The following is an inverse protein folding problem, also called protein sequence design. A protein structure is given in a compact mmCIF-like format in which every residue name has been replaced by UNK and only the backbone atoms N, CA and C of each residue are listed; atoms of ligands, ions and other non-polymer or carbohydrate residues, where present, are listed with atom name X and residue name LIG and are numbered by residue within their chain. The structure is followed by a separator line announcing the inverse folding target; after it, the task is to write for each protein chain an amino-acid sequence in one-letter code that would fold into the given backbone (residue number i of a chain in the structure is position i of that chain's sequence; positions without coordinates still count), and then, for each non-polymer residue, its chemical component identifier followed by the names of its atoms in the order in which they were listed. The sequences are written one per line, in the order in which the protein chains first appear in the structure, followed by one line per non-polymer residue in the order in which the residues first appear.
data_IF_009476282427
#
_entry.id   IF_009476282427
#
_cell.length_a   1.000
_cell.length_b   1.000
_cell.length_c   1.000
_cell.angle_alpha   90.00
_cell.angle_beta   90.00
_cell.angle_gamma   90.00
#
_symmetry.space_group_name_H-M   'P 1'
#
loop_
_entity.id
_entity.type
_entity.pdbx_description
1 polymer ?
#
# COMPACT_ATOMS: atom_id res chain seq x y z
N UNK A 1 8.16 -15.77 -6.80
CA UNK A 1 8.98 -15.68 -6.23
C UNK A 1 9.11 -15.47 -4.49
N UNK A 2 7.37 -15.39 -4.51
CA UNK A 2 7.05 -15.17 -3.05
C UNK A 2 6.88 -16.65 -2.23
N UNK A 3 6.99 -17.66 -2.95
CA UNK A 3 6.95 -19.11 -2.38
C UNK A 3 8.32 -19.08 -1.55
N UNK A 4 9.28 -18.30 -1.02
CA UNK A 4 10.17 -18.01 0.00
C UNK A 4 9.17 -17.04 0.71
N UNK A 5 8.98 -18.04 1.48
CA UNK A 5 7.91 -17.86 3.15
C UNK A 5 8.65 -16.71 4.08
N UNK A 6 10.43 -16.73 3.68
CA UNK A 6 11.12 -15.45 4.12
C UNK A 6 10.69 -13.99 3.84
N UNK A 7 10.85 -13.66 2.59
CA UNK A 7 10.73 -12.67 1.19
C UNK A 7 9.33 -12.55 1.57
N UNK A 8 8.59 -13.07 1.72
CA UNK A 8 6.71 -13.01 1.65
C UNK A 8 6.03 -12.36 3.03
N UNK A 9 7.10 -13.20 4.36
CA UNK A 9 6.81 -12.39 5.73
C UNK A 9 7.50 -11.00 5.72
N UNK A 10 8.47 -11.13 5.19
CA UNK A 10 8.93 -9.47 5.02
C UNK A 10 8.39 -8.33 4.36
N UNK A 11 7.61 -8.78 3.57
CA UNK A 11 7.04 -8.07 2.67
C UNK A 11 5.69 -7.79 3.35
N UNK A 12 4.53 -8.62 4.13
CA UNK A 12 4.10 -8.53 4.54
C UNK A 12 4.43 -7.36 5.72
N UNK A 13 5.18 -7.70 6.54
CA UNK A 13 5.25 -7.05 7.15
C UNK A 13 6.26 -5.39 7.46
N UNK A 14 6.29 -5.45 5.99
CA UNK A 14 6.81 -3.56 5.26
C UNK A 14 5.25 -3.16 5.17
N UNK A 15 3.97 -3.91 4.31
CA UNK A 15 3.00 -3.36 4.28
C UNK A 15 2.09 -3.04 5.38
N UNK A 16 2.27 -3.90 6.69
CA UNK A 16 1.71 -3.28 8.10
C UNK A 16 2.31 -2.02 8.42
N UNK A 17 3.74 -1.97 8.11
CA UNK A 17 4.15 -0.56 9.22
C UNK A 17 3.46 0.66 8.08
N UNK A 18 3.54 0.74 6.63
CA UNK A 18 3.39 1.91 5.95
C UNK A 18 1.73 1.69 6.13
N UNK A 19 0.85 0.80 6.70
CA UNK A 19 -0.48 1.27 6.86
C UNK A 19 -0.38 1.90 8.05
N UNK A 20 0.51 1.64 9.03
CA UNK A 20 0.77 2.64 10.19
C UNK A 20 0.80 4.26 10.31
N UNK A 21 1.64 3.97 9.15
CA UNK A 21 1.63 5.67 8.87
C UNK A 21 1.16 6.63 8.13
N UNK A 22 -0.20 5.81 7.19
CA UNK A 22 -0.98 6.51 6.50
C UNK A 22 -2.10 7.86 7.26
N UNK A 23 -2.32 7.15 8.82
CA UNK A 23 -2.97 8.54 9.02
C UNK A 23 -2.02 9.64 9.39
N UNK A 24 -0.67 9.71 9.77
CA UNK A 24 0.37 10.78 9.44
C UNK A 24 -0.04 11.22 8.16
N UNK A 25 0.53 10.88 7.47
CA UNK A 25 0.66 11.27 5.48
C UNK A 25 -0.73 12.13 5.18
N UNK A 26 -2.13 11.19 5.75
CA UNK A 26 -3.37 11.97 5.11
C UNK A 26 -3.38 13.26 5.79
N UNK A 27 -3.05 13.52 6.98
CA UNK A 27 -3.20 14.71 7.81
C UNK A 27 -2.32 15.71 6.85
N UNK A 28 -0.62 15.23 6.84
CA UNK A 28 0.56 16.22 6.22
C UNK A 28 -0.20 16.32 4.76
N UNK A 29 -0.45 15.62 3.95
CA UNK A 29 -0.45 15.90 2.76
C UNK A 29 -2.00 16.43 2.07
N UNK A 30 -2.92 15.95 2.85
CA UNK A 30 -4.44 15.78 2.71
C UNK A 30 -5.54 17.06 3.47
N UNK A 31 -4.95 18.02 4.04
CA UNK A 31 -5.85 18.71 4.97
C UNK A 31 -7.01 19.17 5.16
N UNK A 32 -7.04 19.13 2.90
CA UNK A 32 -8.84 19.45 2.84
C UNK A 32 -8.93 18.86 1.48
N UNK A 33 -9.00 17.33 1.26
CA UNK A 33 -9.55 16.61 -0.02
C UNK A 33 -10.95 17.43 -0.45
N UNK A 34 -10.75 17.57 -1.63
CA UNK A 34 -12.22 17.61 -2.20
C UNK A 34 -12.39 16.55 -3.08
N UNK A 35 -13.70 16.10 -3.63
CA UNK A 35 -14.12 15.41 -4.53
C UNK A 35 -13.61 15.48 -5.79
N UNK A 36 -12.61 14.44 -5.90
CA UNK A 36 -12.39 13.85 -7.05
C UNK A 36 -12.73 13.51 -8.00
N UNK A 37 -12.65 13.55 -9.51
CA UNK A 37 -13.75 13.42 -10.33
C UNK A 37 -14.02 11.71 -10.87
N UNK A 38 -12.77 10.93 -10.19
CA UNK A 38 -13.14 9.33 -10.42
C UNK A 38 -13.47 8.84 -9.25
N UNK A 39 -14.04 9.45 -8.45
CA UNK A 39 -14.10 8.59 -7.24
C UNK A 39 -15.09 9.07 -6.16
N UNK A 40 -16.16 8.26 -5.96
CA UNK A 40 -17.40 8.42 -5.18
C UNK A 40 -17.35 9.17 -3.90
N UNK A 41 -16.18 9.03 -3.24
CA UNK A 41 -16.12 10.16 -1.73
C UNK A 41 -14.69 10.01 -1.55
N UNK A 42 -14.29 10.61 -0.34
CA UNK A 42 -13.06 10.52 0.13
C UNK A 42 -12.32 9.27 0.50
N UNK A 43 -12.81 8.54 1.08
CA UNK A 43 -12.65 6.89 1.65
C UNK A 43 -12.41 6.21 0.03
N UNK A 44 -12.83 6.07 -0.61
CA UNK A 44 -12.65 5.25 -2.12
C UNK A 44 -11.35 6.10 -2.62
N UNK A 45 -11.55 7.33 -2.48
CA UNK A 45 -10.19 8.31 -3.26
C UNK A 45 -8.97 7.93 -2.65
N UNK A 46 -9.18 7.88 -1.24
CA UNK A 46 -7.78 7.52 -0.17
C UNK A 46 -7.17 6.35 -0.60
N UNK A 47 -8.22 5.14 -0.51
CA UNK A 47 -8.01 3.86 -0.25
C UNK A 47 -7.25 3.11 -1.71
N UNK A 48 -7.82 4.12 -3.16
CA UNK A 48 -7.19 3.87 -4.19
C UNK A 48 -6.14 4.16 -4.11
N UNK A 49 -5.31 5.40 -3.47
CA UNK A 49 -4.00 6.11 -3.53
C UNK A 49 -3.12 4.81 -2.70
N UNK A 50 -3.88 4.78 -1.73
CA UNK A 50 -3.02 4.36 -0.87
C UNK A 50 -2.32 2.73 -1.38
N UNK A 51 -3.43 2.07 -1.71
CA UNK A 51 -2.76 0.77 -2.34
C UNK A 51 -2.05 0.90 -3.56
N UNK A 52 -1.94 1.91 -3.86
CA UNK A 52 -1.06 2.29 -5.59
C UNK A 52 0.10 2.59 -4.84
N UNK A 53 0.13 3.73 -3.84
CA UNK A 53 1.44 4.17 -3.28
C UNK A 53 2.38 2.80 -2.43
N UNK A 54 1.32 1.80 -1.50
CA UNK A 54 1.75 0.96 -1.28
C UNK A 54 2.95 -0.15 -2.04
N UNK A 55 1.84 -0.25 -2.85
CA UNK A 55 1.99 -1.68 -4.36
C UNK A 55 3.64 -1.14 -4.79
N UNK A 56 3.89 0.16 -5.37
CA UNK A 56 5.08 1.10 -5.81
C UNK A 56 6.02 1.01 -4.55
N UNK A 57 5.59 1.07 -3.33
CA UNK A 57 7.04 0.84 -2.43
C UNK A 57 7.10 -0.66 -2.31
N UNK A 58 6.25 -1.40 -2.20
CA UNK A 58 6.45 -2.39 -1.86
C UNK A 58 7.63 -3.09 -3.14
N UNK A 59 7.22 -2.52 -4.35
CA UNK A 59 8.02 -3.13 -5.74
C UNK A 59 9.74 -2.90 -5.02
N UNK A 60 9.34 -1.40 -4.84
CA UNK A 60 10.90 -0.95 -4.83
C UNK A 60 11.94 -1.69 -3.12
N UNK A 61 10.93 -1.99 -2.96
CA UNK A 61 11.78 -2.70 -1.32
C UNK A 61 12.21 -3.86 -1.83
N UNK A 62 11.14 -4.64 -2.48
CA UNK A 62 11.58 -5.94 -2.94
C UNK A 62 12.76 -5.86 -4.54
N UNK A 63 12.68 -4.97 -5.24
CA UNK A 63 13.91 -4.97 -6.06
C UNK A 63 15.33 -4.38 -5.39
N UNK A 64 15.00 -3.71 -3.90
CA UNK A 64 16.10 -3.06 -3.35
C UNK A 64 17.31 -4.89 -2.68
N UNK A 65 16.01 -5.54 -1.83
CA UNK A 65 16.53 -6.83 -1.27
C UNK A 65 16.94 -7.52 -1.97
N UNK A 66 16.55 -7.55 -3.10
CA UNK A 66 16.88 -9.40 -4.08
C UNK A 66 17.86 -8.81 -4.65
N UNK A 67 18.20 -7.50 -4.81
CA UNK A 67 19.36 -6.51 -5.35
C UNK A 67 19.37 -6.77 -7.55
N UNK A 68 17.86 -7.37 -7.82
CA UNK A 68 17.38 -7.41 -9.00
C UNK A 68 17.52 -6.02 -9.39
N UNK A 69 17.46 -6.27 -10.77
CA UNK A 69 17.42 -4.64 -11.68
C UNK A 69 16.17 -4.66 -12.04
N UNK A 70 15.52 -3.97 -12.56
CA UNK A 70 13.70 -3.62 -12.74
C UNK A 70 13.30 -4.53 -14.03
N UNK A 71 14.68 -5.09 -14.86
CA UNK A 71 14.01 -6.22 -15.76
C UNK A 71 14.02 -7.56 -15.15
N UNK A 72 14.06 -7.91 -13.79
CA UNK A 72 13.64 -8.91 -12.92
C UNK A 72 11.98 -9.00 -12.42
N UNK A 73 11.35 -10.56 -12.97
CA UNK A 73 10.20 -10.57 -12.94
C UNK A 73 9.51 -10.19 -11.76
N UNK A 74 9.39 -9.02 -10.60
CA UNK A 74 8.84 -9.18 -9.28
C UNK A 74 6.94 -9.29 -10.13
N UNK A 75 6.61 -10.04 -9.51
CA UNK A 75 5.18 -10.18 -9.74
C UNK A 75 4.06 -9.38 -8.92
N UNK A 76 3.97 -7.67 -9.53
CA UNK A 76 3.31 -6.81 -8.90
C UNK A 76 1.67 -7.38 -8.38
N UNK A 77 0.71 -8.91 -9.08
CA UNK A 77 -0.18 -9.51 -8.63
C UNK A 77 0.07 -10.18 -6.85
N UNK A 78 1.26 -10.58 -6.86
CA UNK A 78 1.46 -11.11 -5.55
C UNK A 78 1.39 -10.45 -4.73
N UNK A 79 2.25 -8.98 -4.91
CA UNK A 79 1.80 -7.51 -4.03
C UNK A 79 0.73 -7.31 -3.91
N UNK A 80 -0.04 -7.36 -4.98
CA UNK A 80 -1.57 -6.78 -4.93
C UNK A 80 -2.41 -7.84 -4.08
N UNK A 81 -2.00 -9.09 -4.31
CA UNK A 81 -3.01 -10.19 -3.21
C UNK A 81 -2.19 -10.29 -1.74
N UNK A 82 -0.96 -9.63 -1.06
CA UNK A 82 -0.74 -9.67 0.19
C UNK A 82 -1.61 -8.14 0.64
N UNK A 83 -1.52 -7.26 -0.23
CA UNK A 83 -2.50 -5.76 0.07
C UNK A 83 -3.75 -5.90 0.78
N UNK A 84 -4.19 -7.15 -0.09
CA UNK A 84 -5.84 -7.40 -0.67
C UNK A 84 -6.14 -8.26 0.81
N UNK A 85 -5.28 -8.96 1.59
CA UNK A 85 -5.44 -9.71 2.82
C UNK A 85 -5.47 -8.37 4.00
N UNK A 86 -5.01 -7.49 3.62
CA UNK A 86 -4.82 -6.34 5.12
C UNK A 86 -6.09 -5.61 4.30
N UNK A 87 -7.13 -5.24 2.88
CA UNK A 87 -7.96 -4.72 2.79
C UNK A 87 -8.69 -3.91 3.95
N UNK A 88 -9.29 -4.55 5.07
CA UNK A 88 -10.20 -4.24 5.89
C UNK A 88 -9.27 -3.48 6.79
N UNK A 89 -8.19 -3.55 7.50
CA UNK A 89 -7.03 -2.87 8.40
C UNK A 89 -6.85 -1.39 7.42
N UNK A 90 -6.45 -1.85 6.31
CA UNK A 90 -6.01 -0.43 5.37
C UNK A 90 -7.17 0.27 5.13
N UNK A 91 -8.89 0.26 5.20
CA UNK A 91 -9.97 0.46 4.87
C UNK A 91 -9.84 0.85 6.34
N UNK A 92 -10.50 0.47 7.46
CA UNK A 92 -10.82 1.18 8.77
C UNK A 92 -9.75 2.55 9.14
N UNK A 93 -8.47 2.05 8.98
CA UNK A 93 -7.30 3.61 8.96
C UNK A 93 -7.67 4.03 8.56
N UNK A 94 -7.89 4.66 7.06
CA UNK A 94 -8.23 5.65 6.62
C UNK A 94 -9.70 6.34 7.07
N UNK A 95 -11.02 5.37 7.18
CA UNK A 95 -12.28 5.95 7.94
C UNK A 95 -11.87 6.03 9.22
N UNK A 96 -11.10 6.02 9.95
CA UNK A 96 -10.87 6.48 11.45
C UNK A 96 -9.69 7.86 11.08
N UNK A 97 -8.85 8.28 10.34
CA UNK A 97 -8.23 9.49 10.26
C UNK A 97 -9.25 10.62 9.70
N UNK A 98 -10.12 10.21 8.67
CA UNK A 98 -10.72 11.53 8.10
C UNK A 98 -12.38 10.98 8.48
N UNK A 99 -12.54 10.85 9.79
CA UNK A 99 -13.53 10.94 10.57
C UNK A 99 -13.16 11.40 11.77
#
# INVERSE_FOLDING_TARGET
MLQDSTIRRSLDGYIKRRIKEIPTEIKQTFPNIKKIWKCGDELDFLYGYYVGKIEEGALHYLLKATRASAGSYIDTFEIRGIIETHKRELNEVIKSTIN
#
